data_IF_322059120222
#
_entry.id   IF_322059120222
#
_cell.length_a   1.000
_cell.length_b   1.000
_cell.length_c   1.000
_cell.angle_alpha   90.00
_cell.angle_beta   90.00
_cell.angle_gamma   90.00
#
_symmetry.space_group_name_H-M   'P 1'
#
loop_
_entity.id
_entity.type
_entity.pdbx_description
1 polymer ?
#
# COMPACT_ATOMS: atom_id res chain seq x y z
N UNK A 1 -1.68 -14.82 1.15
CA UNK A 1 -1.08 -14.26 0.03
C UNK A 1 0.07 -14.48 -0.52
N UNK A 2 1.17 -14.16 0.63
CA UNK A 2 2.50 -13.88 0.39
C UNK A 2 3.19 -15.10 -0.66
N UNK A 3 2.76 -16.06 -0.57
CA UNK A 3 2.76 -17.38 -1.32
C UNK A 3 2.51 -17.73 -2.45
N UNK A 4 1.15 -17.14 -2.93
CA UNK A 4 0.91 -17.43 -3.97
C UNK A 4 1.73 -16.18 -5.08
N UNK A 5 1.75 -17.01 -6.81
CA UNK A 5 1.91 -16.53 -7.85
C UNK A 5 1.44 -15.64 -8.17
N UNK A 6 1.89 -14.37 -8.94
CA UNK A 6 1.09 -12.87 -8.82
C UNK A 6 -0.44 -13.19 -10.00
N UNK A 7 -0.82 -14.07 -10.82
CA UNK A 7 -2.14 -14.14 -11.30
C UNK A 7 -3.39 -15.05 -10.26
N UNK A 8 -2.75 -16.15 -9.54
CA UNK A 8 -3.38 -16.78 -8.06
C UNK A 8 -3.83 -15.35 -7.08
N UNK A 9 -2.68 -14.70 -6.75
CA UNK A 9 -2.75 -13.74 -5.93
C UNK A 9 -4.38 -12.81 -6.33
N UNK A 10 -4.02 -12.11 -7.59
CA UNK A 10 -5.17 -11.70 -8.05
C UNK A 10 -6.93 -11.76 -8.02
N UNK A 11 -6.88 -13.24 -8.13
CA UNK A 11 -7.91 -13.82 -8.08
C UNK A 11 -8.30 -14.10 -6.69
N UNK A 12 -10.18 -13.25 -6.94
CA UNK A 12 -10.99 -13.60 -5.59
C UNK A 12 -10.71 -12.08 -4.92
N UNK A 13 -10.02 -10.73 -5.33
CA UNK A 13 -10.53 -9.83 -4.46
C UNK A 13 -10.90 -9.03 -4.69
N UNK A 14 -11.24 -8.04 -3.71
CA UNK A 14 -11.59 -6.46 -3.55
C UNK A 14 -11.47 -5.94 -5.36
N UNK A 15 -12.68 -5.54 -5.84
CA UNK A 15 -12.13 -5.12 -7.04
C UNK A 15 -11.72 -4.16 -7.44
N UNK A 16 -11.40 -3.09 -6.45
CA UNK A 16 -10.49 -2.13 -6.33
C UNK A 16 -9.23 -2.17 -6.70
N UNK A 17 -8.46 -3.94 -6.23
CA UNK A 17 -7.05 -3.80 -6.63
C UNK A 17 -6.88 -3.94 -8.02
N UNK A 18 -7.90 -4.13 -9.42
CA UNK A 18 -7.51 -4.10 -10.71
C UNK A 18 -7.85 -2.48 -11.29
N UNK A 19 -8.36 -1.30 -10.26
CA UNK A 19 -8.06 -0.12 -10.36
C UNK A 19 -6.84 0.51 -9.41
N UNK A 20 -6.45 -0.02 -9.37
CA UNK A 20 -5.18 0.12 -8.50
C UNK A 20 -3.69 -0.50 -9.07
N UNK A 21 -3.44 -1.17 -9.37
CA UNK A 21 -2.37 -2.04 -9.79
C UNK A 21 -2.79 -2.67 -10.94
N UNK A 22 -1.45 -3.00 -11.73
CA UNK A 22 -2.03 -3.94 -13.40
C UNK A 22 -2.31 -5.63 -12.93
N UNK A 23 -3.39 -5.52 -12.69
CA UNK A 23 -3.47 -7.11 -12.39
C UNK A 23 -3.63 -7.56 -14.06
N UNK A 24 -4.17 -9.17 -14.23
CA UNK A 24 -4.21 -10.04 -15.25
C UNK A 24 -5.29 -9.50 -15.86
N UNK A 25 -5.25 -9.10 -16.94
CA UNK A 25 -6.57 -8.27 -17.70
C UNK A 25 -6.18 -6.56 -18.10
N UNK A 26 -5.26 -6.06 -17.63
CA UNK A 26 -5.27 -4.74 -17.79
C UNK A 26 -4.87 -4.58 -19.24
N UNK A 27 -5.79 -3.96 -19.56
CA UNK A 27 -5.66 -2.66 -20.82
C UNK A 27 -5.62 -1.19 -20.27
N UNK A 28 -4.87 -0.71 -20.97
CA UNK A 28 -4.31 0.87 -20.71
C UNK A 28 -5.31 1.62 -21.52
N UNK A 29 -5.98 2.43 -21.17
CA UNK A 29 -6.87 3.41 -21.72
C UNK A 29 -6.08 4.14 -23.18
N UNK A 30 -6.71 3.66 -24.21
CA UNK A 30 -6.33 4.24 -25.31
C UNK A 30 -5.45 3.13 -26.52
N UNK A 31 -5.16 1.80 -25.44
CA UNK A 31 -4.30 0.37 -26.21
C UNK A 31 -5.53 -0.51 -26.21
N UNK A 32 -4.86 -1.75 -27.00
CA UNK A 32 -5.49 -2.71 -27.52
C UNK A 32 -5.18 -4.15 -26.95
N UNK A 33 -3.80 -4.09 -26.45
CA UNK A 33 -3.09 -4.59 -25.73
C UNK A 33 -3.01 -4.97 -24.46
N UNK A 34 -3.54 -6.07 -23.58
CA UNK A 34 -2.92 -6.73 -21.97
C UNK A 34 -1.40 -6.12 -21.80
N UNK A 35 -1.15 -5.12 -20.66
CA UNK A 35 0.30 -4.44 -20.18
C UNK A 35 -0.10 -5.56 -19.05
N UNK A 36 0.86 -6.36 -18.99
CA UNK A 36 1.45 -7.36 -17.90
C UNK A 36 2.05 -6.00 -16.66
N UNK A 37 2.55 -6.35 -15.56
CA UNK A 37 3.33 -6.00 -14.44
C UNK A 37 5.07 -5.80 -15.11
N UNK A 38 5.69 -4.57 -14.87
CA UNK A 38 6.84 -4.55 -15.55
C UNK A 38 7.67 -3.68 -13.96
N UNK A 39 8.87 -4.87 -13.92
CA UNK A 39 9.78 -4.87 -13.13
C UNK A 39 11.05 -3.48 -12.99
N UNK A 40 10.96 -3.08 -14.39
CA UNK A 40 11.67 -1.95 -14.60
C UNK A 40 11.51 -0.37 -13.90
N UNK A 41 9.75 -0.32 -14.02
CA UNK A 41 8.55 0.52 -13.43
C UNK A 41 8.68 0.45 -11.82
N UNK A 42 8.12 -0.83 -11.71
CA UNK A 42 8.03 -0.97 -10.41
C UNK A 42 8.57 -2.37 -9.76
N UNK A 43 9.85 -2.25 -9.28
CA UNK A 43 10.48 -2.80 -8.43
C UNK A 43 10.17 -3.75 -7.91
N UNK A 44 8.47 -3.92 -6.85
CA UNK A 44 7.99 -4.90 -6.44
C UNK A 44 7.40 -5.85 -7.39
N UNK A 45 7.04 -5.66 -8.68
CA UNK A 45 6.51 -6.16 -9.72
C UNK A 45 4.54 -5.28 -9.68
N UNK A 46 3.95 -4.62 -8.28
CA UNK A 46 2.75 -4.38 -8.06
C UNK A 46 2.84 -3.10 -9.03
N UNK A 47 2.74 -2.85 -10.16
CA UNK A 47 2.77 -1.47 -11.11
C UNK A 47 1.51 -0.83 -10.86
N UNK A 48 1.43 0.59 -10.39
CA UNK A 48 0.49 1.44 -9.76
C UNK A 48 -0.24 1.78 -11.18
N UNK A 49 -1.44 2.10 -11.10
CA UNK A 49 -2.44 2.61 -11.91
C UNK A 49 -2.99 3.07 -11.86
N UNK A 50 -3.59 3.59 -10.17
CA UNK A 50 -4.66 4.61 -9.92
C UNK A 50 -4.17 5.91 -10.77
N UNK A 51 -4.83 6.62 -10.98
CA UNK A 51 -4.59 8.39 -11.97
C UNK A 51 -3.67 7.86 -13.43
N UNK A 52 -3.85 6.75 -13.66
CA UNK A 52 -2.86 6.58 -14.71
C UNK A 52 -4.19 6.77 -16.48
N UNK A 53 -3.63 7.69 -17.03
CA UNK A 53 -4.31 8.24 -18.26
C UNK A 53 -3.61 7.51 -19.51
N UNK A 54 -4.51 7.94 -20.71
CA UNK A 54 -4.04 7.34 -21.64
C UNK A 54 -2.26 7.70 -22.61
N UNK A 55 -1.77 6.82 -23.45
CA UNK A 55 -0.51 6.86 -23.33
C UNK A 55 -0.21 8.17 -24.19
N UNK A 56 -0.95 9.37 -24.37
CA UNK A 56 -1.08 10.39 -25.16
C UNK A 56 -0.44 11.45 -24.09
N UNK A 57 -0.80 11.36 -22.83
CA UNK A 57 -0.66 12.04 -21.76
C UNK A 57 0.99 11.50 -21.30
N UNK A 58 1.97 10.68 -21.19
CA UNK A 58 2.93 10.61 -21.39
C UNK A 58 3.98 11.00 -21.15
N UNK A 59 3.72 12.55 -22.01
CA UNK A 59 4.60 13.29 -22.21
C UNK A 59 4.03 14.83 -21.17
N UNK A 60 5.22 15.27 -20.65
CA UNK A 60 5.17 16.38 -20.43
C UNK A 60 4.38 17.65 -19.94
N UNK A 61 3.13 18.22 -18.67
CA UNK A 61 2.46 19.08 -19.16
C UNK A 61 1.54 18.78 -20.35
N UNK A 62 1.20 17.55 -20.21
CA UNK A 62 0.12 16.81 -21.16
C UNK A 62 -1.15 16.40 -20.50
N UNK A 63 -1.24 16.11 -19.46
CA UNK A 63 -2.46 15.23 -18.72
C UNK A 63 -3.66 16.40 -17.91
N UNK A 64 -4.63 16.03 -18.23
CA UNK A 64 -5.72 16.46 -18.49
C UNK A 64 -6.41 16.37 -16.79
N UNK A 65 -6.50 15.59 -16.32
CA UNK A 65 -6.30 14.63 -15.12
C UNK A 65 -6.64 15.95 -13.88
N UNK A 66 -7.85 15.52 -13.40
CA UNK A 66 -8.36 16.66 -12.06
C UNK A 66 -7.70 15.91 -10.87
N UNK A 67 -7.30 16.66 -9.85
CA UNK A 67 -6.79 15.81 -9.14
C UNK A 67 -7.83 16.07 -7.66
N UNK A 68 -8.30 15.29 -7.05
CA UNK A 68 -9.56 15.18 -6.31
C UNK A 68 -8.44 15.77 -5.04
N UNK A 69 -9.29 16.82 -4.10
CA UNK A 69 -8.66 17.68 -3.14
C UNK A 69 -9.42 17.01 -2.41
N UNK A 70 -10.85 16.71 -2.22
CA UNK A 70 -11.52 16.28 -1.41
C UNK A 70 -12.32 15.28 -2.02
N UNK A 71 -12.66 13.88 -1.42
CA UNK A 71 -13.71 13.02 -1.98
C UNK A 71 -14.54 12.71 -0.60
N UNK A 72 -15.86 12.68 -1.40
CA UNK A 72 -16.75 12.08 0.03
C UNK A 72 -16.70 10.17 0.60
N UNK A 73 -15.70 9.79 0.18
CA UNK A 73 -15.18 8.39 0.76
C UNK A 73 -14.56 8.78 1.85
N UNK A 74 -13.53 10.01 1.59
CA UNK A 74 -12.86 10.49 2.82
C UNK A 74 -13.76 10.97 3.90
N UNK A 75 -14.62 11.76 3.76
CA UNK A 75 -15.83 12.77 4.81
C UNK A 75 -16.36 11.31 5.37
N UNK A 76 -17.00 10.42 4.51
CA UNK A 76 -17.41 8.67 5.06
C UNK A 76 -17.05 7.95 6.04
N UNK A 77 -15.49 7.70 5.96
CA UNK A 77 -14.17 7.18 6.38
C UNK A 77 -14.11 7.84 7.94
N UNK A 78 -13.59 9.54 7.77
CA UNK A 78 -13.71 10.34 8.90
C UNK A 78 -14.75 9.69 9.93
N UNK A 79 -15.89 10.19 9.06
CA UNK A 79 -17.57 10.12 10.09
C UNK A 79 -17.40 8.66 11.11
N UNK A 80 -17.35 7.54 10.28
CA UNK A 80 -17.54 6.54 10.85
C UNK A 80 -16.36 5.85 11.95
N UNK A 81 -15.33 6.05 11.43
CA UNK A 81 -13.74 5.92 12.30
C UNK A 81 -13.80 7.13 13.59
N UNK A 82 -14.48 8.23 13.80
CA UNK A 82 -14.81 9.01 14.91
C UNK A 82 -16.02 8.74 15.94
N UNK A 83 -16.50 7.79 15.21
CA UNK A 83 -17.82 7.25 15.95
C UNK A 83 -17.33 5.78 16.35
N UNK A 84 -17.09 4.94 15.72
CA UNK A 84 -16.23 3.78 16.29
C UNK A 84 -15.37 4.05 17.65
N UNK A 85 -14.30 4.94 17.69
CA UNK A 85 -13.20 5.03 18.40
C UNK A 85 -13.91 6.21 19.69
N UNK A 86 -15.03 6.74 19.44
CA UNK A 86 -16.09 7.10 20.74
C UNK A 86 -16.61 5.97 21.49
N UNK A 87 -16.84 4.75 20.75
CA UNK A 87 -17.98 4.03 20.88
C UNK A 87 -19.63 4.11 21.04
N UNK A 88 -19.54 4.91 19.71
CA UNK A 88 -21.31 5.46 19.32
C UNK A 88 -21.48 4.93 18.12
N UNK A 89 -20.59 4.30 17.88
CA UNK A 89 -20.84 3.73 16.34
C UNK A 89 -22.35 3.00 16.44
N UNK A 90 -23.06 2.49 15.38
CA UNK A 90 -23.82 1.85 15.28
C UNK A 90 -24.42 1.30 13.61
N UNK A 91 -24.86 0.24 13.57
CA UNK A 91 -24.75 -0.36 11.93
C UNK A 91 -25.47 0.56 11.09
N UNK A 92 -26.30 1.70 11.49
CA UNK A 92 -26.95 2.19 10.61
C UNK A 92 -26.35 4.20 10.25
N UNK A 93 -24.82 3.86 10.70
CA UNK A 93 -24.26 4.52 10.66
C UNK A 93 -23.35 3.80 9.35
N UNK A 94 -22.57 2.82 9.41
CA UNK A 94 -22.12 1.84 8.67
C UNK A 94 -22.85 1.40 6.95
N UNK A 95 -24.37 1.62 7.36
CA UNK A 95 -25.50 1.38 6.45
C UNK A 95 -25.51 3.23 5.63
N UNK A 96 -25.31 4.00 5.88
CA UNK A 96 -25.44 5.14 5.45
C UNK A 96 -23.88 6.09 4.60
N UNK A 97 -22.65 5.10 5.11
CA UNK A 97 -21.54 5.58 4.47
C UNK A 97 -20.82 4.46 3.98
N UNK A 98 -20.20 3.57 5.06
CA UNK A 98 -19.51 2.69 3.96
C UNK A 98 -20.16 1.94 2.88
N UNK A 99 -21.53 1.86 3.13
CA UNK A 99 -21.94 0.81 2.08
C UNK A 99 -21.89 1.39 0.96
N UNK A 100 -22.15 2.85 0.68
CA UNK A 100 -22.05 3.95 -0.49
C UNK A 100 -20.38 3.59 -1.35
N UNK A 101 -19.54 3.21 -0.57
CA UNK A 101 -18.28 3.03 -1.16
C UNK A 101 -17.94 1.83 -1.72
N UNK A 102 -18.64 0.79 -0.76
CA UNK A 102 -18.28 -1.00 -1.07
C UNK A 102 -19.42 -1.76 -2.57
N UNK A 103 -20.24 -0.38 -2.03
CA UNK A 103 -21.68 -0.92 -3.48
C UNK A 103 -21.25 -0.39 -4.27
N UNK A 104 -20.61 0.95 -4.39
CA UNK A 104 -19.86 1.26 -5.91
C UNK A 104 -18.66 0.34 -6.63
N UNK A 105 -18.38 -0.57 -5.92
CA UNK A 105 -17.66 -2.05 -6.33
C UNK A 105 -18.23 -2.82 -6.38
N UNK A 106 -19.64 -3.43 -5.85
CA UNK A 106 -20.06 -4.45 -5.96
C UNK A 106 -19.40 -5.32 -4.75
N UNK A 107 -18.95 -4.68 -3.77
CA UNK A 107 -18.35 -5.19 -2.63
C UNK A 107 -19.70 -5.60 -1.25
N UNK A 108 -19.94 -6.38 -0.09
CA UNK A 108 -20.80 -6.51 0.12
C UNK A 108 -20.20 -5.29 1.28
N UNK A 109 -21.53 -5.13 2.18
CA UNK A 109 -21.46 -3.61 3.19
C UNK A 109 -20.79 -4.60 4.65
N UNK A 110 -19.81 -4.26 5.40
CA UNK A 110 -19.41 -4.29 6.59
C UNK A 110 -20.63 -4.63 8.00
N UNK A 111 -20.83 -5.33 8.34
CA UNK A 111 -21.20 -6.22 9.55
C UNK A 111 -20.53 -5.77 10.60
N UNK A 112 -21.05 -4.90 11.49
CA UNK A 112 -20.42 -4.57 12.79
C UNK A 112 -20.65 -5.44 13.72
N UNK A 113 -21.26 -6.19 14.09
CA UNK A 113 -21.68 -7.37 14.93
C UNK A 113 -20.26 -8.72 14.19
N UNK A 114 -20.81 -9.06 13.38
CA UNK A 114 -19.55 -10.13 12.48
C UNK A 114 -18.18 -10.08 12.92
N UNK A 115 -17.41 -8.74 12.47
CA UNK A 115 -16.54 -7.92 12.70
C UNK A 115 -15.89 -7.71 14.24
N UNK A 116 -16.59 -7.48 14.99
CA UNK A 116 -16.61 -7.23 16.32
C UNK A 116 -16.30 -8.42 17.48
N UNK A 117 -17.15 -9.72 16.73
CA UNK A 117 -16.82 -11.05 17.44
C UNK A 117 -16.00 -12.14 16.41
N UNK A 118 -15.57 -11.69 15.45
CA UNK A 118 -14.24 -12.14 14.82
C UNK A 118 -13.31 -11.09 14.22
N UNK A 119 -12.53 -10.33 15.47
CA UNK A 119 -11.51 -9.80 14.27
C UNK A 119 -10.56 -10.08 13.81
N UNK A 120 -10.09 -9.53 12.77
CA UNK A 120 -8.95 -10.12 11.74
C UNK A 120 -7.76 -9.91 12.53
N UNK A 121 -7.35 -11.40 12.44
CA UNK A 121 -5.23 -11.78 13.43
C UNK A 121 -4.41 -10.87 12.23
N UNK A 122 -5.02 -10.53 11.45
CA UNK A 122 -3.55 -9.88 10.45
C UNK A 122 -3.76 -8.56 11.01
N UNK A 123 -4.97 -7.76 11.23
CA UNK A 123 -4.85 -6.34 11.51
C UNK A 123 -4.64 -6.13 12.70
N UNK A 124 -4.90 -7.36 13.71
CA UNK A 124 -4.53 -7.42 14.97
C UNK A 124 -3.28 -6.89 15.31
N UNK A 125 -2.53 -7.94 14.35
CA UNK A 125 -0.80 -7.92 14.20
C UNK A 125 -0.20 -6.23 13.96
N UNK A 126 -1.07 -5.57 12.67
CA UNK A 126 -0.77 -4.54 12.25
C UNK A 126 -0.74 -3.51 13.24
N UNK A 127 -2.36 -3.53 14.26
CA UNK A 127 -2.26 -2.44 14.06
C UNK A 127 -2.92 -2.59 15.92
N UNK A 128 -1.86 -2.79 16.92
CA UNK A 128 -2.06 -3.53 18.59
C UNK A 128 -2.65 -2.45 19.51
N UNK A 129 -2.14 -1.62 19.07
CA UNK A 129 -2.91 -0.30 20.06
C UNK A 129 -4.61 -0.08 19.78
N UNK A 130 -5.34 -1.07 18.90
CA UNK A 130 -6.70 -0.69 18.67
C UNK A 130 -7.50 -0.36 20.03
N UNK A 131 -8.36 0.04 20.16
CA UNK A 131 -9.32 0.10 21.73
C UNK A 131 -9.88 -1.24 21.34
N UNK A 132 -10.14 -1.94 22.96
CA UNK A 132 -10.97 -2.74 23.01
C UNK A 132 -12.52 -2.70 22.84
N UNK A 133 -13.15 -1.42 22.77
CA UNK A 133 -14.13 -1.54 22.72
C UNK A 133 -14.21 -1.23 20.65
N UNK A 134 -15.24 -1.80 20.27
CA UNK A 134 -15.10 -2.03 19.02
C UNK A 134 -14.28 -2.39 18.09
N UNK A 135 -13.11 -3.04 18.76
CA UNK A 135 -12.43 -3.13 18.18
C UNK A 135 -12.28 -3.74 16.60
N UNK A 136 -12.89 -4.78 16.61
CA UNK A 136 -13.22 -5.24 15.43
C UNK A 136 -13.49 -4.44 13.57
N UNK A 137 -14.61 -3.55 13.95
CA UNK A 137 -15.18 -2.89 13.55
C UNK A 137 -14.69 -1.27 12.96
N UNK A 138 -13.34 -1.11 14.07
CA UNK A 138 -12.31 -0.22 13.92
C UNK A 138 -11.64 -0.34 13.13
N UNK A 139 -10.93 -2.01 13.05
CA UNK A 139 -9.62 -2.93 12.23
C UNK A 139 -10.28 -2.80 10.95
N UNK A 140 -11.41 -3.07 10.55
CA UNK A 140 -12.12 -2.76 9.29
C UNK A 140 -12.33 -1.49 8.46
N UNK A 141 -12.77 -0.56 9.44
CA UNK A 141 -13.01 0.69 8.88
C UNK A 141 -11.19 1.11 8.78
N UNK A 142 -10.23 0.76 9.19
CA UNK A 142 -9.17 1.37 9.01
C UNK A 142 -8.50 0.59 7.46
N UNK A 143 -8.83 -0.49 7.53
CA UNK A 143 -8.85 -1.64 6.53
C UNK A 143 -9.30 -0.72 5.28
N UNK A 144 -10.64 -0.34 5.31
CA UNK A 144 -11.59 0.31 4.14
C UNK A 144 -10.34 1.92 3.64
N UNK A 145 -10.56 2.54 4.96
CA UNK A 145 -9.54 3.77 4.38
C UNK A 145 -8.29 3.56 4.03
N UNK A 146 -7.59 2.15 4.09
CA UNK A 146 -6.02 1.80 3.72
C UNK A 146 -6.82 1.73 2.01
N UNK A 147 -7.44 0.76 1.54
CA UNK A 147 -7.80 0.11 0.15
C UNK A 147 -8.31 1.59 -0.35
N UNK A 148 -9.72 2.31 -0.32
CA UNK A 148 -10.12 3.30 -0.83
C UNK A 148 -9.11 4.69 -1.06
N UNK A 149 -8.24 5.01 0.21
CA UNK A 149 -7.83 6.29 -0.31
C UNK A 149 -5.98 5.99 -0.58
N UNK A 150 -5.99 5.10 -1.37
CA UNK A 150 -4.29 4.48 -1.51
C UNK A 150 -4.09 5.23 -2.35
N UNK A 151 -2.52 5.94 -2.21
CA UNK A 151 -2.08 7.08 -3.03
C UNK A 151 -2.63 8.21 -2.99
N UNK A 152 -3.72 8.90 -2.04
CA UNK A 152 -4.16 9.91 -1.79
C UNK A 152 -3.69 10.84 -0.61
N UNK A 153 -2.46 10.31 0.17
CA UNK A 153 -1.20 10.76 0.68
C UNK A 153 -2.21 10.66 2.17
N UNK A 154 -2.89 9.70 2.78
CA UNK A 154 -3.62 9.61 3.70
C UNK A 154 -2.71 8.26 4.56
N UNK A 155 -2.41 7.81 4.53
CA UNK A 155 -1.95 6.75 4.83
C UNK A 155 -0.71 7.03 5.96
N UNK A 156 0.19 8.16 5.99
CA UNK A 156 1.48 8.55 6.93
C UNK A 156 0.77 9.54 8.00
N UNK A 157 -0.29 10.09 8.09
CA UNK A 157 -0.92 10.34 8.75
C UNK A 157 -2.03 9.54 9.81
N UNK A 158 -2.47 8.56 8.83
CA UNK A 158 -3.11 7.74 9.67
C UNK A 158 -2.35 6.94 10.66
N UNK A 159 -1.42 6.33 10.01
CA UNK A 159 -0.25 5.69 11.11
C UNK A 159 0.45 6.65 12.26
N UNK A 160 0.52 7.38 11.91
CA UNK A 160 0.96 8.98 13.02
C UNK A 160 -0.45 8.77 14.32
N UNK A 161 -1.79 8.95 14.01
CA UNK A 161 -2.78 9.18 14.71
C UNK A 161 -3.04 7.74 15.24
N UNK A 162 -3.15 6.95 14.83
CA UNK A 162 -3.41 5.41 15.09
C UNK A 162 -2.02 5.01 16.23
N UNK A 163 -1.20 5.32 16.46
CA UNK A 163 0.55 4.86 17.09
C UNK A 163 0.36 3.84 16.20
N UNK A 164 0.98 3.86 15.19
CA UNK A 164 1.01 2.35 14.46
C UNK A 164 2.34 2.94 13.39
N UNK A 165 3.22 3.57 13.75
CA UNK A 165 4.25 3.64 13.18
C UNK A 165 5.38 2.82 13.13
N UNK A 166 5.23 1.65 13.85
CA UNK A 166 5.77 0.03 13.63
C UNK A 166 5.84 -0.04 12.11
N UNK A 167 4.53 -0.21 11.26
CA UNK A 167 4.57 -0.82 10.38
C UNK A 167 5.64 0.18 9.39
N UNK A 168 6.00 1.04 9.87
CA UNK A 168 7.12 1.81 9.14
C UNK A 168 8.81 0.90 8.58
N UNK A 169 8.58 -0.22 10.17
CA UNK A 169 9.50 -1.04 9.82
C UNK A 169 9.61 -2.31 9.33
N UNK A 170 8.51 -2.50 8.61
CA UNK A 170 7.87 -3.66 7.71
C UNK A 170 8.54 -3.33 6.34
N UNK A 171 9.23 -4.57 6.23
CA UNK A 171 10.09 -5.03 4.78
C UNK A 171 9.14 -4.65 3.88
N UNK A 172 9.78 -4.30 2.52
CA UNK A 172 9.45 -3.86 1.24
C UNK A 172 9.45 -4.93 0.56
N UNK A 173 8.36 -5.69 0.45
CA UNK A 173 8.09 -7.41 -0.21
C UNK A 173 7.43 -6.63 -1.57
N UNK A 174 8.00 -7.41 -2.47
CA UNK A 174 7.37 -7.67 -4.19
C UNK A 174 6.76 -8.83 -4.17
N UNK A 175 6.40 -9.11 -5.21
CA UNK A 175 5.78 -10.61 -5.79
C UNK A 175 6.21 -11.78 -5.71
N UNK A 176 5.93 -12.69 -5.34
CA UNK A 176 6.56 -13.80 -5.17
C UNK A 176 6.48 -14.58 -6.35
N UNK A 177 7.58 -15.53 -6.39
CA UNK A 177 8.48 -16.74 -7.20
C UNK A 177 8.37 -17.73 -6.63
N UNK A 178 8.28 -18.85 -7.17
CA UNK A 178 8.37 -20.13 -6.26
C UNK A 178 10.26 -20.83 -6.46
N UNK A 179 10.79 -20.00 -7.51
CA UNK A 179 11.99 -20.47 -8.43
C UNK A 179 12.66 -19.52 -9.16
N UNK A 180 13.20 -20.06 -9.95
CA UNK A 180 13.98 -19.99 -11.24
C UNK A 180 12.45 -20.72 -12.59
N UNK A 181 12.41 -19.17 -13.17
CA UNK A 181 11.41 -20.03 -14.78
C UNK A 181 11.01 -18.89 -15.44
N UNK A 182 10.12 -19.26 -16.35
CA UNK A 182 9.66 -17.96 -17.19
C UNK A 182 8.16 -18.04 -16.99
N UNK A 183 7.53 -16.92 -16.69
CA UNK A 183 6.37 -16.58 -15.92
C UNK A 183 5.70 -15.66 -16.67
N UNK A 184 4.17 -16.08 -16.96
CA UNK A 184 3.39 -15.56 -18.02
C UNK A 184 2.42 -14.26 -16.88
N UNK A 185 2.65 -13.48 -16.39
CA UNK A 185 2.20 -13.38 -15.16
C UNK A 185 0.77 -12.60 -15.07
N UNK A 186 0.50 -12.18 -16.54
CA UNK A 186 -1.17 -11.80 -17.11
C UNK A 186 -1.99 -12.64 -17.75
N UNK A 187 -0.88 -14.07 -17.78
CA UNK A 187 -1.74 -14.98 -18.24
C UNK A 187 -2.49 -14.55 -19.93
N UNK A 188 -1.54 -13.82 -21.01
CA UNK A 188 -1.86 -13.27 -21.87
C UNK A 188 -1.27 -14.01 -23.29
N UNK A 189 -0.20 -15.28 -22.33
CA UNK A 189 0.59 -16.27 -23.65
C UNK A 189 1.55 -15.74 -23.77
N UNK A 190 2.37 -14.46 -23.25
CA UNK A 190 3.57 -13.65 -23.32
C UNK A 190 4.06 -14.06 -22.11
N UNK A 191 5.50 -14.39 -22.24
CA UNK A 191 6.52 -14.67 -20.78
C UNK A 191 6.84 -13.35 -20.18
N UNK A 192 6.01 -12.53 -19.55
CA UNK A 192 6.15 -11.36 -18.92
C UNK A 192 7.96 -11.23 -18.30
N UNK A 193 7.98 -12.31 -17.50
CA UNK A 193 9.74 -12.41 -16.54
C UNK A 193 10.67 -13.93 -16.95
N UNK A 194 11.33 -13.96 -17.39
CA UNK A 194 12.66 -15.02 -17.42
C UNK A 194 13.29 -14.35 -15.75
N UNK A 195 13.25 -15.34 -15.17
CA UNK A 195 14.10 -15.44 -13.60
C UNK A 195 14.86 -16.26 -13.52
N UNK A 196 16.44 -16.59 -13.53
CA UNK A 196 17.27 -17.14 -13.37
C UNK A 196 18.31 -16.71 -12.65
N UNK A 197 19.33 -17.55 -12.56
CA UNK A 197 20.23 -17.56 -11.51
C UNK A 197 21.42 -17.85 -12.11
N UNK A 198 22.46 -17.32 -12.58
CA UNK A 198 24.02 -17.64 -13.57
C UNK A 198 23.74 -16.71 -15.01
N UNK A 199 24.03 -18.00 -15.65
CA UNK A 199 24.31 -17.58 -17.35
C UNK A 199 22.31 -17.65 -17.80
N UNK A 200 22.64 -16.25 -18.48
CA UNK A 200 21.21 -16.33 -18.82
C UNK A 200 20.51 -17.04 -19.82
N UNK A 201 19.29 -17.69 -19.81
CA UNK A 201 19.01 -18.91 -20.28
C UNK A 201 18.83 -18.34 -22.18
N UNK A 202 19.12 -19.24 -22.82
CA UNK A 202 18.82 -18.81 -24.75
C UNK A 202 17.97 -19.02 -25.03
N UNK A 203 17.57 -18.43 -26.01
CA UNK A 203 16.15 -19.38 -26.49
C UNK A 203 14.71 -18.57 -25.77
N UNK A 204 14.61 -18.17 -24.93
CA UNK A 204 13.69 -17.82 -24.28
C UNK A 204 13.32 -16.39 -24.88
N UNK A 205 11.96 -16.15 -25.21
CA UNK A 205 11.51 -14.46 -25.39
C UNK A 205 10.68 -14.01 -24.43
N UNK A 206 11.27 -13.67 -23.40
CA UNK A 206 10.87 -12.76 -22.40
C UNK A 206 11.43 -11.24 -22.16
N UNK A 207 10.07 -10.33 -21.98
CA UNK A 207 9.57 -9.08 -21.80
C UNK A 207 10.95 -8.58 -20.75
N UNK A 208 11.28 -9.09 -19.90
CA UNK A 208 12.24 -8.97 -18.66
C UNK A 208 12.92 -10.09 -18.43
N UNK A 209 13.89 -9.91 -18.26
CA UNK A 209 15.07 -10.91 -17.41
C UNK A 209 15.55 -10.71 -16.06
N UNK A 210 15.42 -11.38 -14.90
CA UNK A 210 15.59 -11.10 -13.52
C UNK A 210 16.62 -12.32 -13.68
N UNK A 211 17.84 -11.84 -13.09
CA UNK A 211 19.18 -12.68 -12.26
C UNK A 211 19.14 -12.55 -10.84
N UNK A 212 19.14 -13.59 -10.17
CA UNK A 212 18.45 -13.78 -8.96
C UNK A 212 20.38 -13.61 -8.75
N UNK A 213 20.05 -12.42 -7.27
CA UNK A 213 21.27 -11.96 -6.71
C UNK A 213 22.14 -11.43 -7.26
N UNK A 214 21.66 -10.46 -8.91
CA UNK A 214 22.04 -9.23 -9.59
C UNK A 214 20.79 -8.40 -9.78
N UNK A 215 20.15 -8.64 -10.33
CA UNK A 215 18.87 -8.05 -10.55
C UNK A 215 17.94 -8.33 -9.69
N UNK A 216 17.71 -9.28 -8.76
CA UNK A 216 16.80 -9.18 -8.00
C UNK A 216 16.75 -10.38 -6.81
N UNK A 217 16.57 -10.20 -5.51
CA UNK A 217 16.98 -10.82 -4.26
C UNK A 217 16.18 -11.45 -4.09
N UNK A 218 15.86 -12.83 -3.40
CA UNK A 218 14.35 -13.49 -2.69
C UNK A 218 14.40 -13.99 -1.81
N UNK A 219 13.60 -13.33 -0.61
CA UNK A 219 13.40 -13.88 0.70
C UNK A 219 14.07 -15.28 1.07
N UNK A 220 13.93 -16.48 0.31
CA UNK A 220 14.47 -17.43 0.34
C UNK A 220 15.79 -17.90 -0.48
N UNK A 221 16.46 -17.28 -1.18
CA UNK A 221 17.51 -17.24 -1.92
C UNK A 221 16.82 -17.59 -3.24
N UNK A 222 16.66 -18.51 -3.56
CA UNK A 222 16.29 -19.08 -5.27
C UNK A 222 14.50 -18.59 -5.08
N UNK A 223 13.92 -18.79 -4.09
CA UNK A 223 12.49 -18.32 -3.91
C UNK A 223 11.99 -17.27 -3.25
N UNK A 224 10.65 -16.88 -3.39
CA UNK A 224 10.05 -16.34 -2.08
C UNK A 224 9.81 -14.96 -3.14
N UNK A 225 9.74 -13.75 -2.14
CA UNK A 225 9.31 -12.49 -2.48
C UNK A 225 10.49 -12.04 -2.94
N UNK A 226 10.27 -10.94 -3.64
CA UNK A 226 11.29 -10.50 -4.16
C UNK A 226 11.62 -9.10 -3.00
N UNK A 227 12.98 -9.02 -2.93
CA UNK A 227 13.16 -7.69 -1.57
C UNK A 227 13.50 -6.92 -2.27
N UNK A 228 12.75 -5.34 -1.74
CA UNK A 228 13.08 -4.20 -2.64
C UNK A 228 13.52 -3.19 -0.77
N UNK A 229 14.82 -2.16 -1.21
CA UNK A 229 15.03 -1.47 -0.41
C UNK A 229 16.15 -2.35 0.39
N UNK A 230 16.72 -3.09 0.09
CA UNK A 230 17.37 -4.16 1.50
C UNK A 230 18.55 -3.22 1.95
N UNK A 231 19.25 -2.44 1.44
CA UNK A 231 20.04 -1.51 1.95
C UNK A 231 19.93 -0.43 2.88
N UNK A 232 18.80 0.00 2.67
CA UNK A 232 17.89 1.14 3.55
C UNK A 232 17.09 0.71 4.69
N UNK A 233 18.08 0.32 5.90
CA UNK A 233 17.43 0.47 7.22
C UNK A 233 16.41 1.14 7.35
N UNK A 234 15.56 0.52 7.97
CA UNK A 234 13.95 1.18 8.15
C UNK A 234 13.93 0.90 10.09
N UNK A 235 14.04 1.78 10.86
CA UNK A 235 13.85 1.82 12.47
C UNK A 235 13.14 3.20 12.58
N UNK A 236 11.75 2.32 13.22
CA UNK A 236 10.64 3.12 13.64
C UNK A 236 11.05 3.66 14.96
N UNK A 237 11.11 4.99 15.42
CA UNK A 237 11.10 5.00 17.46
C UNK A 237 10.28 5.46 17.92
N UNK A 238 9.44 4.86 18.42
CA UNK A 238 8.14 5.38 19.35
C UNK A 238 7.62 6.64 19.93
N UNK A 239 8.74 6.43 20.94
CA UNK A 239 9.01 7.87 21.67
C UNK A 239 9.49 9.25 20.93
N UNK A 240 9.91 9.07 20.02
CA UNK A 240 10.38 9.79 18.83
C UNK A 240 9.81 10.77 17.34
N UNK A 241 9.41 9.41 16.58
CA UNK A 241 8.97 9.72 15.63
C UNK A 241 7.44 10.26 14.94
N UNK A 242 6.77 10.38 15.95
CA UNK A 242 5.42 10.47 16.04
C UNK A 242 5.47 12.16 16.00
N UNK A 243 6.28 13.29 16.02
CA UNK A 243 6.63 14.44 16.06
C UNK A 243 7.84 14.83 15.57
N UNK A 244 7.54 15.78 14.47
CA UNK A 244 8.60 16.30 13.88
C UNK A 244 9.63 16.75 14.45
N UNK A 245 10.79 17.17 14.28
CA UNK A 245 11.99 18.12 14.27
C UNK A 245 11.36 19.43 14.50
N UNK A 246 11.54 20.25 15.48
CA UNK A 246 11.12 21.73 15.70
C UNK A 246 12.67 22.23 15.02
N UNK A 247 12.33 22.85 13.88
CA UNK A 247 13.45 23.84 12.96
C UNK A 247 14.31 24.39 13.68
N UNK A 248 15.49 24.12 13.68
CA UNK A 248 16.57 25.08 14.27
C UNK A 248 16.63 25.99 14.45
N UNK A 249 16.35 27.07 12.69
CA UNK A 249 15.78 28.25 12.45
C UNK A 249 14.81 28.62 13.71
N UNK A 250 13.59 28.22 13.89
CA UNK A 250 12.70 28.84 14.81
C UNK A 250 13.05 28.53 15.86
N UNK A 251 14.23 27.52 16.25
CA UNK A 251 14.79 27.68 17.86
C UNK A 251 15.61 29.01 18.25
N UNK A 252 16.34 28.90 17.40
CA UNK A 252 17.47 30.48 17.36
C UNK A 252 16.98 31.36 17.65
N UNK A 253 15.80 31.85 16.86
CA UNK A 253 14.69 33.00 16.83
C UNK A 253 14.09 33.35 18.12
N UNK A 254 13.85 32.15 18.84
CA UNK A 254 13.03 32.23 19.96
C UNK A 254 14.54 32.30 21.10
N UNK A 255 15.50 32.73 20.88
CA UNK A 255 16.60 32.29 21.47
C UNK A 255 16.72 31.42 22.95
N UNK A 256 16.44 30.20 21.85
CA UNK A 256 16.28 28.93 23.06
C UNK A 256 14.81 28.81 23.90
N UNK A 257 13.63 29.95 23.86
CA UNK A 257 12.83 29.60 24.25
C UNK A 257 11.79 28.19 24.04
N UNK A 258 11.86 28.16 22.65
CA UNK A 258 11.40 27.01 21.74
C UNK A 258 12.41 25.64 22.12
N UNK A 259 11.88 24.91 23.32
CA UNK A 259 12.50 23.42 23.32
C UNK A 259 12.27 22.33 22.11
N UNK A 260 13.17 21.86 21.70
CA UNK A 260 12.85 20.39 21.11
C UNK A 260 11.63 19.10 21.36
N UNK A 261 11.13 18.91 20.48
CA UNK A 261 10.30 17.77 20.50
C UNK A 261 10.68 16.31 21.22
N UNK A 262 10.42 15.50 21.92
CA UNK A 262 11.53 14.54 22.79
C UNK A 262 11.61 13.76 21.51
N UNK A 263 13.32 13.31 22.26
CA UNK A 263 14.15 12.21 21.07
C UNK A 263 14.94 13.18 20.45
N UNK A 264 14.36 14.20 19.72
CA UNK A 264 15.56 15.04 19.04
C UNK A 264 16.63 15.80 19.16
N UNK A 265 17.42 15.67 18.76
CA UNK A 265 18.85 16.54 18.94
C UNK A 265 18.56 18.49 19.47
N UNK A 266 18.65 18.40 20.42
CA UNK A 266 18.13 19.79 21.24
C UNK A 266 19.42 20.87 21.15
N UNK A 267 20.87 20.37 20.79
CA UNK A 267 21.54 20.81 20.86
C UNK A 267 21.60 22.48 19.88
N UNK A 268 21.38 23.44 19.84
CA UNK A 268 21.54 24.62 19.95
C UNK A 268 23.39 24.65 19.69
N UNK A 269 24.26 24.59 18.87
CA UNK A 269 25.65 25.17 18.82
C UNK A 269 25.25 26.54 18.42
N UNK A 270 25.36 27.96 19.31
CA UNK A 270 25.60 29.25 18.87
C UNK A 270 26.97 29.07 18.58
#
# INVERSE_FOLDING_TARGET
YATKVFFDECQNRDPRLAQTIRTPGYIRPGETKQSGPNFSSAMTGYHLIKYSGATKYDVGDTSENDFPIFRTAEVFLNYVEAKAERGTLEQNDIDRTIILIRDSVGMPNLNMSDANTGPDPYLLNVYPNVSETNKGVILEIRRERVIELLMEGFRYYDLMRWKAGSCMDDEFLGMYFPGPGNYDLNHDGTIDVCLYKGAKPGGVNALEYLEIGVTVELTEGESGNVICYKDVPRQWNEERDYLYPIPRQDRILTNGALTQNPGWNDNLNF
#
